data_IF_981384101670
#
_entry.id   IF_981384101670
#
_cell.length_a   1.000
_cell.length_b   1.000
_cell.length_c   1.000
_cell.angle_alpha   90.00
_cell.angle_beta   90.00
_cell.angle_gamma   90.00
#
_symmetry.space_group_name_H-M   'P 1'
#
loop_
_entity.id
_entity.type
_entity.pdbx_description
1 polymer ?
#
# COMPACT_ATOMS: atom_id res chain seq x y z
N UNK A 1 -30.71 2.87 -20.13
CA UNK A 1 -30.10 1.71 -20.31
C UNK A 1 -29.22 2.11 -19.94
N UNK A 2 -27.79 2.00 -19.44
CA UNK A 2 -26.81 2.53 -19.10
C UNK A 2 -25.84 3.21 -20.08
N UNK A 3 -25.48 4.63 -20.10
CA UNK A 3 -24.94 5.19 -20.93
C UNK A 3 -23.32 5.23 -20.78
N UNK A 4 -22.59 5.26 -21.23
CA UNK A 4 -20.91 5.51 -20.66
C UNK A 4 -20.58 7.18 -21.08
N UNK A 5 -20.44 7.62 -20.10
CA UNK A 5 -19.48 9.04 -20.06
C UNK A 5 -18.41 9.16 -21.40
N UNK A 6 -17.82 9.71 -21.20
CA UNK A 6 -16.67 10.68 -21.93
C UNK A 6 -15.11 9.53 -21.35
N UNK A 7 -15.40 9.05 -20.01
CA UNK A 7 -14.50 8.36 -19.51
C UNK A 7 -14.70 6.74 -20.16
N UNK A 8 -15.77 6.59 -20.14
CA UNK A 8 -16.26 5.05 -20.44
C UNK A 8 -16.94 4.50 -19.45
N UNK A 9 -17.46 5.63 -18.41
CA UNK A 9 -18.06 5.15 -17.03
C UNK A 9 -19.49 4.68 -17.24
N UNK A 10 -20.11 3.68 -16.73
CA UNK A 10 -21.81 3.83 -16.77
C UNK A 10 -22.84 4.24 -16.07
N UNK A 11 -23.24 4.97 -16.79
CA UNK A 11 -24.01 6.03 -15.95
C UNK A 11 -25.38 5.88 -16.37
N UNK A 12 -26.23 5.54 -15.65
CA UNK A 12 -27.67 5.49 -16.23
C UNK A 12 -28.54 7.07 -16.18
N UNK A 13 -28.58 7.50 -17.31
CA UNK A 13 -29.20 8.70 -17.47
C UNK A 13 -30.67 8.09 -18.17
N UNK A 14 -31.50 9.24 -17.54
CA UNK A 14 -33.06 9.25 -18.72
C UNK A 14 -32.82 9.06 -20.28
N UNK A 15 -33.82 8.79 -21.08
CA UNK A 15 -33.81 9.21 -21.92
C UNK A 15 -34.39 10.42 -22.57
N UNK A 16 -34.20 10.81 -23.29
CA UNK A 16 -34.72 11.95 -23.86
C UNK A 16 -36.15 12.05 -24.30
N UNK A 17 -36.60 10.68 -24.64
CA UNK A 17 -37.96 10.32 -25.15
C UNK A 17 -39.05 9.70 -23.54
N UNK A 18 -37.99 9.60 -22.52
CA UNK A 18 -38.80 9.32 -20.91
C UNK A 18 -39.49 10.28 -20.91
N UNK A 19 -40.41 9.56 -19.70
CA UNK A 19 -41.98 10.82 -19.29
C UNK A 19 -40.90 11.92 -18.44
N UNK A 20 -41.06 12.91 -18.40
CA UNK A 20 -40.06 13.63 -17.61
C UNK A 20 -40.09 13.33 -16.16
N UNK A 21 -39.24 12.60 -15.24
CA UNK A 21 -38.45 12.64 -14.13
C UNK A 21 -37.59 13.21 -13.35
N UNK A 22 -38.01 14.22 -12.37
CA UNK A 22 -37.20 14.93 -11.97
C UNK A 22 -36.40 14.30 -10.85
N UNK A 23 -36.77 13.70 -10.52
CA UNK A 23 -36.42 12.32 -9.25
C UNK A 23 -35.18 11.52 -9.88
N UNK A 24 -35.81 11.28 -11.33
CA UNK A 24 -34.99 10.20 -11.40
C UNK A 24 -33.60 11.04 -12.40
N UNK A 25 -33.81 12.07 -12.94
CA UNK A 25 -32.79 13.27 -12.63
C UNK A 25 -31.69 13.53 -11.89
N UNK A 26 -32.38 13.63 -10.70
CA UNK A 26 -31.81 14.53 -9.21
C UNK A 26 -30.84 12.73 -9.03
N UNK A 27 -31.15 11.43 -8.96
CA UNK A 27 -30.80 10.72 -8.85
C UNK A 27 -29.43 10.04 -9.59
N UNK A 28 -29.84 10.87 -10.95
CA UNK A 28 -28.29 10.36 -12.21
C UNK A 28 -27.15 11.59 -12.26
N UNK A 29 -27.80 12.77 -11.66
CA UNK A 29 -27.29 13.88 -11.18
C UNK A 29 -26.24 13.08 -9.92
N UNK A 30 -26.59 12.71 -8.83
CA UNK A 30 -25.87 11.86 -7.69
C UNK A 30 -24.80 10.63 -7.85
N UNK A 31 -25.25 10.01 -8.44
CA UNK A 31 -24.44 8.91 -9.28
C UNK A 31 -23.19 9.93 -9.85
N UNK A 32 -23.09 11.05 -10.81
CA UNK A 32 -22.85 11.55 -11.66
C UNK A 32 -21.34 12.24 -10.48
N UNK A 33 -22.00 12.92 -10.03
CA UNK A 33 -21.26 13.28 -8.77
C UNK A 33 -20.25 12.56 -7.96
N UNK A 34 -20.80 11.48 -7.55
CA UNK A 34 -20.32 10.05 -6.32
C UNK A 34 -19.34 9.60 -7.43
N UNK A 35 -18.38 9.91 -8.70
CA UNK A 35 -18.06 9.52 -9.52
C UNK A 35 -16.68 10.34 -9.88
N UNK A 36 -16.70 11.36 -8.38
CA UNK A 36 -15.41 12.02 -8.51
C UNK A 36 -13.89 11.48 -8.61
N UNK A 37 -14.44 10.00 -8.54
CA UNK A 37 -12.65 9.25 -8.42
C UNK A 37 -12.88 8.53 -9.62
N UNK A 38 -12.37 7.81 -10.81
CA UNK A 38 -12.67 7.03 -12.22
C UNK A 38 -12.21 5.63 -11.41
N UNK A 39 -13.30 4.62 -11.50
CA UNK A 39 -12.86 3.48 -11.21
C UNK A 39 -12.63 2.31 -12.51
N UNK A 40 -11.61 1.66 -12.50
CA UNK A 40 -11.56 0.51 -13.18
C UNK A 40 -10.67 -0.65 -13.00
N UNK A 41 -10.72 -1.46 -13.81
CA UNK A 41 -10.82 -2.78 -13.64
C UNK A 41 -8.77 -3.36 -13.46
N UNK A 42 -8.16 -2.38 -14.23
CA UNK A 42 -6.77 -2.03 -13.92
C UNK A 42 -5.65 -1.05 -14.48
N UNK A 43 -4.61 -0.85 -14.28
CA UNK A 43 -3.91 0.66 -14.93
C UNK A 43 -3.83 0.17 -16.30
N UNK A 44 -4.02 -0.59 -17.36
CA UNK A 44 -4.02 -0.76 -18.28
C UNK A 44 -5.41 -0.47 -18.63
N UNK A 45 -6.64 -0.74 -18.32
CA UNK A 45 -8.04 -0.41 -18.87
C UNK A 45 -8.08 1.00 -18.42
N UNK A 46 -7.54 1.24 -17.59
CA UNK A 46 -7.14 3.14 -16.80
C UNK A 46 -6.93 3.90 -18.08
N UNK A 47 -5.39 3.17 -18.86
CA UNK A 47 -4.54 4.02 -20.08
C UNK A 47 -5.61 4.05 -21.23
N UNK A 48 -6.20 3.04 -21.08
CA UNK A 48 -6.92 2.98 -22.12
C UNK A 48 -7.97 4.08 -22.55
N UNK A 49 -9.10 4.23 -21.73
CA UNK A 49 -10.14 4.79 -21.53
C UNK A 49 -9.78 6.18 -21.07
N UNK A 50 -8.63 6.66 -20.65
CA UNK A 50 -8.02 8.13 -20.28
C UNK A 50 -6.60 7.87 -21.27
N UNK A 51 -6.86 8.55 -22.38
CA UNK A 51 -5.94 8.73 -23.18
C UNK A 51 -5.12 10.12 -23.23
N UNK A 52 -5.47 10.87 -22.68
CA UNK A 52 -4.97 12.22 -21.87
C UNK A 52 -5.85 12.43 -20.32
N UNK A 53 -5.08 12.01 -19.45
CA UNK A 53 -5.55 12.37 -18.29
C UNK A 53 -5.04 13.67 -18.03
N UNK A 54 -5.80 14.78 -17.27
CA UNK A 54 -5.85 16.04 -16.53
C UNK A 54 -4.89 16.04 -14.98
N UNK A 55 -3.97 16.92 -15.19
CA UNK A 55 -3.55 16.98 -13.63
C UNK A 55 -4.60 17.41 -12.28
N UNK A 56 -4.71 16.19 -11.45
CA UNK A 56 -5.37 16.33 -10.30
C UNK A 56 -6.54 15.50 -10.40
N UNK A 57 -6.21 14.72 -11.83
CA UNK A 57 -7.88 13.63 -12.14
C UNK A 57 -7.01 12.22 -11.15
N UNK A 58 -7.79 11.64 -10.39
CA UNK A 58 -8.28 10.92 -9.25
C UNK A 58 -9.03 9.10 -10.07
N UNK A 59 -8.15 7.92 -9.64
CA UNK A 59 -8.81 7.15 -10.36
C UNK A 59 -8.15 5.94 -9.16
N UNK A 60 -9.12 4.80 -8.80
CA UNK A 60 -9.02 3.88 -8.57
C UNK A 60 -9.00 2.53 -9.42
N UNK A 61 -8.10 1.38 -9.18
CA UNK A 61 -8.07 0.28 -9.62
C UNK A 61 -8.80 -0.92 -8.73
N UNK A 62 -9.46 -1.68 -9.53
CA UNK A 62 -10.02 -3.46 -8.55
C UNK A 62 -9.02 -3.86 -8.61
N UNK A 63 -8.20 -4.34 -9.45
CA UNK A 63 -6.94 -5.26 -9.22
C UNK A 63 -6.50 -5.12 -7.36
N UNK A 64 -5.84 -3.80 -7.60
CA UNK A 64 -4.93 -3.65 -6.25
C UNK A 64 -5.70 -2.87 -5.65
N UNK A 65 -6.77 -2.27 -5.50
CA UNK A 65 -7.65 -1.53 -4.75
C UNK A 65 -7.18 -0.22 -4.19
N UNK A 66 -6.12 0.46 -4.91
CA UNK A 66 -5.44 1.63 -4.68
C UNK A 66 -6.19 3.12 -5.92
N UNK A 67 -6.21 4.02 -4.46
CA UNK A 67 -6.66 5.14 -5.03
C UNK A 67 -4.98 6.08 -5.94
N UNK A 68 -5.43 6.39 -7.21
CA UNK A 68 -4.10 7.20 -7.73
C UNK A 68 -4.58 8.52 -7.96
N UNK A 69 -3.74 9.39 -8.11
CA UNK A 69 -3.85 10.79 -8.73
C UNK A 69 -2.56 10.83 -9.88
N UNK A 70 -3.26 11.54 -11.00
CA UNK A 70 -2.30 11.85 -11.88
C UNK A 70 -1.70 13.10 -11.71
N UNK A 71 -0.67 12.94 -11.88
CA UNK A 71 0.49 14.29 -11.65
C UNK A 71 0.99 15.42 -12.94
N UNK A 72 0.14 15.00 -13.56
CA UNK A 72 0.20 16.20 -14.55
C UNK A 72 1.66 15.93 -15.68
N UNK A 73 2.44 14.82 -15.20
CA UNK A 73 3.49 14.65 -16.32
C UNK A 73 2.83 13.53 -17.41
N UNK A 74 3.47 13.33 -18.54
CA UNK A 74 2.72 12.56 -19.27
C UNK A 74 2.34 11.41 -19.36
N UNK A 75 2.61 10.30 -17.98
CA UNK A 75 2.29 9.30 -18.13
C UNK A 75 2.13 8.71 -16.30
N UNK A 76 1.86 9.82 -15.65
CA UNK A 76 2.54 9.40 -14.14
C UNK A 76 1.14 9.29 -13.24
N UNK A 77 0.50 8.49 -13.18
CA UNK A 77 -0.55 7.80 -12.49
C UNK A 77 0.24 7.55 -10.92
N UNK A 78 0.38 8.23 -9.96
CA UNK A 78 0.90 8.34 -8.24
C UNK A 78 -0.17 7.51 -7.47
N UNK A 79 0.18 6.63 -6.64
CA UNK A 79 -1.06 5.56 -5.81
C UNK A 79 -0.79 7.27 -4.74
N UNK A 80 -2.03 7.47 -4.15
CA UNK A 80 -2.68 8.51 -3.47
C UNK A 80 -1.86 8.29 -1.50
N UNK A 81 -1.67 7.00 -1.80
CA UNK A 81 -1.63 6.43 -0.33
C UNK A 81 -0.60 5.67 -0.80
N UNK A 82 0.98 5.63 0.14
CA UNK A 82 1.64 4.30 0.29
C UNK A 82 1.32 3.03 0.51
N UNK A 83 1.74 1.60 0.05
CA UNK A 83 1.23 0.49 0.59
C UNK A 83 2.48 0.53 2.38
N UNK A 84 1.21 0.15 2.99
CA UNK A 84 2.20 -0.48 4.48
C UNK A 84 1.69 -1.63 4.69
N UNK A 85 2.83 -2.40 4.87
CA UNK A 85 2.63 -3.59 6.14
C UNK A 85 2.93 -3.53 7.21
N UNK A 86 2.65 -3.71 8.58
CA UNK A 86 2.92 -3.64 9.64
C UNK A 86 3.27 -5.30 10.42
N UNK A 87 3.68 -5.51 11.25
CA UNK A 87 3.91 -6.72 12.40
C UNK A 87 5.08 -6.61 13.17
N UNK A 88 4.29 -8.23 13.84
CA UNK A 88 5.59 -8.13 14.78
C UNK A 88 6.25 -9.44 14.74
N UNK A 89 7.55 -9.74 15.68
CA UNK A 89 8.26 -11.38 15.58
C UNK A 89 8.73 -11.09 16.79
N UNK A 90 9.54 -12.40 17.23
CA UNK A 90 10.09 -12.55 18.42
C UNK A 90 11.52 -13.15 17.53
N UNK A 91 12.35 -12.92 18.67
CA UNK A 91 14.00 -13.11 18.06
C UNK A 91 14.26 -14.16 19.62
N UNK A 92 15.21 -15.20 19.78
CA UNK A 92 15.64 -15.77 20.44
C UNK A 92 17.28 -16.27 20.00
N UNK A 93 17.95 -16.46 20.83
CA UNK A 93 19.58 -16.90 20.56
C UNK A 93 20.54 -17.08 22.05
N UNK A 94 21.28 -17.62 21.95
CA UNK A 94 22.16 -18.16 23.53
C UNK A 94 23.39 -18.59 22.38
N UNK A 95 24.57 -17.10 23.74
CA UNK A 95 25.35 -16.90 22.94
C UNK A 95 25.83 -16.41 21.96
N UNK A 96 25.20 -15.64 21.49
CA UNK A 96 25.49 -15.13 20.21
C UNK A 96 25.77 -13.38 20.33
N UNK A 97 26.89 -13.00 19.24
CA UNK A 97 26.98 -11.25 19.38
C UNK A 97 25.52 -10.77 18.24
N UNK A 98 25.64 -11.55 17.19
CA UNK A 98 24.38 -11.48 15.90
C UNK A 98 23.25 -12.60 15.44
N UNK A 99 22.31 -11.95 15.39
CA UNK A 99 21.72 -12.87 14.27
C UNK A 99 20.52 -12.28 13.43
N UNK A 100 20.36 -13.20 12.60
CA UNK A 100 19.57 -12.84 11.44
C UNK A 100 18.46 -13.54 11.78
N UNK A 101 17.54 -13.08 11.27
CA UNK A 101 16.24 -12.73 11.29
C UNK A 101 15.65 -12.47 10.27
N UNK A 102 14.37 -13.36 8.99
CA UNK A 102 13.91 -13.46 7.84
C UNK A 102 12.46 -13.15 8.67
N UNK A 103 12.00 -11.88 7.69
CA UNK A 103 10.30 -12.02 7.88
C UNK A 103 9.50 -11.63 6.63
N UNK A 104 8.68 -12.47 6.56
CA UNK A 104 8.42 -12.64 5.40
C UNK A 104 6.74 -11.84 5.19
N UNK A 105 6.16 -11.34 4.56
CA UNK A 105 4.98 -10.27 4.47
C UNK A 105 3.61 -11.18 4.52
N UNK A 106 2.60 -10.83 5.02
CA UNK A 106 1.47 -11.95 4.79
C UNK A 106 0.89 -11.75 3.08
N UNK A 107 1.03 -10.39 2.44
CA UNK A 107 0.98 -10.26 1.16
C UNK A 107 1.88 -9.65 0.74
N UNK A 108 2.66 -9.59 -0.53
CA UNK A 108 3.48 -8.85 -1.76
C UNK A 108 3.53 -7.72 -1.37
N UNK A 109 4.27 -6.52 -1.49
CA UNK A 109 4.35 -5.40 -1.86
C UNK A 109 4.20 -5.06 -2.95
N UNK A 110 3.84 -4.37 -3.98
CA UNK A 110 3.96 -3.59 -5.54
C UNK A 110 5.40 -3.08 -5.43
N UNK A 111 6.11 -2.97 -4.75
CA UNK A 111 7.99 -2.81 -5.19
C UNK A 111 8.26 -2.94 -3.69
N UNK A 112 9.89 -2.43 -4.02
CA UNK A 112 10.48 -3.02 -2.57
C UNK A 112 10.38 -1.97 -1.52
N UNK A 113 10.22 -2.46 -0.12
CA UNK A 113 9.85 -0.91 0.58
C UNK A 113 10.89 -0.85 1.34
N UNK A 114 10.61 0.37 2.17
CA UNK A 114 11.51 0.82 3.30
C UNK A 114 10.84 0.11 4.50
N UNK A 115 12.22 -0.11 4.91
CA UNK A 115 11.53 -1.19 6.56
C UNK A 115 12.26 -0.25 8.15
N UNK A 116 11.38 -0.05 8.41
CA UNK A 116 11.82 0.45 9.69
C UNK A 116 11.45 -1.17 10.65
N UNK A 117 12.41 -1.06 11.64
CA UNK A 117 12.23 -2.27 12.46
C UNK A 117 12.65 -1.69 14.31
N UNK A 118 11.87 -1.98 15.37
CA UNK A 118 12.63 -1.52 16.26
C UNK A 118 12.08 -2.15 17.62
N UNK A 119 13.29 -2.73 18.74
CA UNK A 119 12.82 -3.54 19.98
C UNK A 119 11.19 -2.97 20.30
N UNK A 120 10.22 -3.91 20.81
CA UNK A 120 9.29 -2.98 21.48
C UNK A 120 9.52 -2.93 22.58
N UNK A 121 9.82 -4.02 23.40
CA UNK A 121 10.52 -3.88 24.47
C UNK A 121 11.83 -4.47 24.63
N UNK A 122 12.66 -4.17 26.21
CA UNK A 122 13.84 -5.42 26.30
C UNK A 122 13.67 -6.58 27.19
N UNK A 123 12.35 -6.61 27.32
CA UNK A 123 12.12 -8.15 28.42
C UNK A 123 12.41 -9.53 27.48
N UNK A 124 13.44 -10.09 28.04
CA UNK A 124 14.10 -10.97 27.62
C UNK A 124 15.52 -10.86 26.77
N UNK A 125 16.25 -9.79 27.27
CA UNK A 125 17.32 -9.47 26.93
C UNK A 125 18.13 -8.99 27.75
N UNK A 126 19.38 -9.78 28.13
CA UNK A 126 20.32 -9.22 28.92
C UNK A 126 21.31 -8.22 28.94
N UNK A 127 21.25 -7.44 27.54
CA UNK A 127 21.97 -6.73 27.15
C UNK A 127 21.31 -5.60 26.14
N UNK A 128 22.08 -4.46 25.83
CA UNK A 128 21.38 -3.51 24.84
C UNK A 128 21.96 -3.96 23.32
N UNK A 129 20.44 -3.79 22.50
CA UNK A 129 20.36 -4.07 21.26
C UNK A 129 20.21 -3.18 20.16
N UNK A 130 20.16 -3.05 18.77
CA UNK A 130 20.30 -2.00 17.53
C UNK A 130 20.05 -3.18 16.69
N UNK A 131 18.74 -3.10 16.38
CA UNK A 131 17.76 -3.85 15.00
C UNK A 131 18.69 -2.66 13.95
N UNK A 132 18.73 -3.64 12.60
CA UNK A 132 19.24 -3.10 11.58
C UNK A 132 18.36 -3.72 10.34
N UNK A 133 18.39 -3.34 9.34
CA UNK A 133 17.76 -3.65 8.42
C UNK A 133 18.73 -4.04 6.90
N UNK A 134 19.47 -4.81 6.88
CA UNK A 134 20.37 -5.50 5.57
C UNK A 134 19.82 -5.26 3.99
N UNK A 135 19.26 -5.55 4.15
CA UNK A 135 18.08 -6.06 2.69
C UNK A 135 16.55 -6.34 2.73
N UNK A 136 16.10 -5.53 2.17
CA UNK A 136 14.08 -6.12 2.03
C UNK A 136 13.96 -6.21 0.61
N UNK A 137 12.56 -6.90 0.00
CA UNK A 137 12.20 -7.54 -1.07
C UNK A 137 11.15 -7.08 -0.96
N UNK A 138 10.00 -7.13 -2.03
CA UNK A 138 8.47 -6.97 -1.98
C UNK A 138 7.92 -7.79 -0.99
N UNK A 139 8.42 -9.27 -1.01
CA UNK A 139 8.21 -10.45 -0.04
C UNK A 139 8.10 -10.29 1.53
N UNK A 140 9.28 -9.40 1.50
CA UNK A 140 9.78 -9.48 3.42
C UNK A 140 11.38 -9.09 3.17
N UNK A 141 12.03 -9.19 3.97
CA UNK A 141 13.35 -8.57 4.59
C UNK A 141 13.96 -9.47 5.69
N UNK A 142 15.35 -9.18 5.76
CA UNK A 142 16.10 -9.59 6.69
C UNK A 142 16.43 -8.55 7.71
N UNK A 143 16.52 -8.74 8.99
CA UNK A 143 16.82 -8.59 10.33
C UNK A 143 18.54 -8.67 10.64
N UNK A 144 19.15 -7.98 11.40
CA UNK A 144 20.08 -8.18 11.85
C UNK A 144 19.81 -7.56 13.09
N UNK A 145 20.15 -8.28 14.65
CA UNK A 145 20.30 -7.70 15.79
C UNK A 145 21.74 -8.36 16.35
N UNK A 146 22.08 -7.10 16.94
CA UNK A 146 23.90 -7.47 17.14
C UNK A 146 23.56 -6.29 18.54
N UNK A 147 24.65 -7.06 19.46
CA UNK A 147 25.06 -6.57 21.02
C UNK A 147 25.74 -5.10 20.73
N UNK A 148 25.39 -3.98 21.87
CA UNK A 148 25.74 -2.70 21.90
C UNK A 148 27.36 -2.73 21.72
N UNK A 149 28.63 -4.08 21.71
CA UNK A 149 29.53 -3.98 21.74
C UNK A 149 29.83 -5.24 20.80
N UNK A 150 30.94 -5.16 19.71
CA UNK A 150 30.94 -6.07 18.84
C UNK A 150 32.06 -7.30 19.70
N UNK A 151 31.56 -8.90 19.31
CA UNK A 151 32.37 -9.45 19.87
C UNK A 151 31.62 -10.11 21.26
N UNK A 152 30.29 -9.29 22.32
CA UNK A 152 29.86 -9.40 23.13
C UNK A 152 28.98 -10.35 22.74
N UNK A 153 28.96 -11.64 23.44
CA UNK A 153 28.14 -12.75 22.88
C UNK A 153 26.86 -12.24 24.36
N UNK A 154 25.72 -13.14 23.90
CA UNK A 154 24.53 -12.68 25.09
C UNK A 154 23.39 -13.92 24.96
N UNK A 155 22.70 -14.08 25.53
CA UNK A 155 21.11 -15.08 26.09
C UNK A 155 19.90 -13.97 25.28
N UNK A 156 18.94 -14.60 24.89
CA UNK A 156 18.18 -13.90 24.61
C UNK A 156 16.90 -14.91 24.11
N UNK A 157 15.25 -14.66 25.07
CA UNK A 157 14.55 -15.40 25.15
C UNK A 157 13.22 -14.55 24.38
N UNK A 158 12.78 -14.62 23.53
CA UNK A 158 11.39 -14.56 23.24
C UNK A 158 11.06 -12.79 22.85
N UNK A 159 12.79 -11.80 23.08
CA UNK A 159 12.84 -10.78 22.62
C UNK A 159 11.96 -10.15 21.36
N UNK A 160 11.10 -9.14 21.98
CA UNK A 160 9.74 -8.76 20.78
C UNK A 160 10.00 -7.62 19.58
N UNK A 161 10.27 -7.67 18.37
CA UNK A 161 10.31 -6.46 17.80
C UNK A 161 8.92 -6.35 17.24
N UNK A 162 8.86 -5.06 16.36
CA UNK A 162 7.89 -4.51 15.78
C UNK A 162 8.64 -3.70 14.52
N UNK A 163 8.02 -4.27 13.34
CA UNK A 163 8.10 -3.47 12.06
C UNK A 163 7.10 -2.52 10.88
N UNK A 164 7.41 -1.65 10.82
CA UNK A 164 6.23 -1.57 9.64
C UNK A 164 7.27 -0.85 8.35
N UNK A 165 6.17 -1.33 7.51
CA UNK A 165 7.18 -1.42 6.05
C UNK A 165 6.48 -0.24 4.97
N UNK A 166 6.85 0.39 4.31
CA UNK A 166 6.31 1.28 2.83
C UNK A 166 7.10 1.05 1.87
N UNK A 167 5.99 0.90 0.90
CA UNK A 167 6.64 1.00 -0.23
C UNK A 167 5.95 2.25 -1.43
N UNK A 168 6.09 3.17 -1.87
CA UNK A 168 5.55 3.81 -2.74
C UNK A 168 5.24 3.18 -4.12
#
# INVERSE_FOLDING_TARGET
>A
MPRSDVYGQSIDLPNLLDVPDVEALSTAIEQSISHGVLRFASASARAAAVPSPVDGMFSTLADNKRLYRYNGTTSQWVAVVPEFRFGAFTVSGSGLDQYTANVTFSSAMSSTPYVFVNLATSSGASSRWIPRVPSASPTGFSVLVQSSVDGATANWSAVPLWYFAVAA
#
